data_IF_208849293059
#
_entry.id   IF_208849293059
#
_cell.length_a   1.000
_cell.length_b   1.000
_cell.length_c   1.000
_cell.angle_alpha   90.00
_cell.angle_beta   90.00
_cell.angle_gamma   90.00
#
_symmetry.space_group_name_H-M   'P 1'
#
loop_
_entity.id
_entity.type
_entity.pdbx_description
1 polymer ?
#
# COMPACT_ATOMS: atom_id res chain seq x y z
N UNK A 1 -15.15 24.24 -7.07
CA UNK A 1 -16.04 24.02 -6.71
C UNK A 1 -15.72 22.60 -5.88
N UNK A 2 -15.42 22.55 -4.59
CA UNK A 2 -14.73 20.93 -4.35
C UNK A 2 -15.66 19.89 -4.99
N UNK A 3 -15.44 18.88 -5.65
CA UNK A 3 -16.20 17.79 -5.99
C UNK A 3 -16.99 17.22 -4.59
N UNK A 4 -16.51 17.22 -3.32
CA UNK A 4 -17.85 16.72 -2.78
C UNK A 4 -19.15 17.81 -2.30
N UNK A 5 -18.94 19.33 -2.86
CA UNK A 5 -19.83 19.60 -2.94
C UNK A 5 -21.17 19.71 -4.17
N UNK A 6 -20.31 19.27 -4.73
CA UNK A 6 -21.32 18.80 -6.19
C UNK A 6 -21.74 17.82 -6.09
N UNK A 7 -21.45 16.95 -5.19
CA UNK A 7 -22.13 15.77 -5.24
C UNK A 7 -22.83 15.84 -3.48
N UNK A 8 -22.72 16.48 -2.71
CA UNK A 8 -24.31 17.00 -1.51
C UNK A 8 -25.38 16.51 -1.90
N UNK A 9 -26.05 17.18 -2.71
CA UNK A 9 -26.78 17.04 -3.36
C UNK A 9 -27.56 15.92 -3.81
N UNK A 10 -27.20 15.12 -4.48
CA UNK A 10 -27.47 13.82 -4.63
C UNK A 10 -27.27 13.08 -3.85
N UNK A 11 -26.47 12.97 -2.19
CA UNK A 11 -26.52 12.01 -1.54
C UNK A 11 -26.66 12.65 -0.24
N UNK A 12 -27.63 13.62 -0.08
CA UNK A 12 -27.60 14.15 1.56
C UNK A 12 -29.02 13.77 1.61
N UNK A 13 -29.54 13.28 0.71
CA UNK A 13 -31.35 12.69 0.75
C UNK A 13 -31.58 11.19 0.69
N UNK A 14 -30.62 10.19 0.72
CA UNK A 14 -30.40 9.40 0.79
C UNK A 14 -29.80 9.10 2.14
N UNK A 15 -30.18 7.39 2.49
CA UNK A 15 -29.80 6.50 3.59
C UNK A 15 -28.21 6.23 3.59
N UNK A 16 -27.70 6.10 4.70
CA UNK A 16 -26.12 6.15 4.97
C UNK A 16 -26.03 5.08 3.29
N UNK A 17 -26.70 3.69 3.86
CA UNK A 17 -26.34 2.72 3.15
C UNK A 17 -26.61 3.03 1.54
N UNK A 18 -27.61 3.60 1.04
CA UNK A 18 -27.64 3.88 -0.01
C UNK A 18 -27.19 4.89 -0.86
N UNK A 19 -26.66 5.93 -0.25
CA UNK A 19 -25.48 6.56 -0.01
C UNK A 19 -24.13 6.32 -1.01
N UNK A 20 -23.86 5.35 0.61
CA UNK A 20 -22.58 4.52 0.02
C UNK A 20 -22.38 3.74 -1.69
N UNK A 21 -23.48 3.20 -1.47
CA UNK A 21 -23.70 2.29 -3.00
C UNK A 21 -23.96 3.61 -3.97
N UNK A 22 -24.44 4.67 -3.92
CA UNK A 22 -24.97 5.71 -4.97
C UNK A 22 -23.28 6.13 -5.58
N UNK A 23 -22.51 6.13 -4.08
CA UNK A 23 -21.30 6.91 -3.89
C UNK A 23 -19.80 5.97 -5.64
N UNK A 24 -20.30 4.94 -5.73
CA UNK A 24 -19.87 3.96 -6.32
C UNK A 24 -20.10 4.11 -7.71
N UNK A 25 -20.70 5.16 -8.40
CA UNK A 25 -20.84 5.56 -9.67
C UNK A 25 -20.06 7.33 -9.59
N UNK A 26 -19.44 7.16 -8.66
CA UNK A 26 -18.85 8.84 -8.75
C UNK A 26 -16.98 7.86 -9.08
N UNK A 27 -16.26 8.87 -9.82
CA UNK A 27 -14.94 8.68 -10.35
C UNK A 27 -13.97 8.26 -8.81
N UNK A 28 -13.17 7.11 -8.99
CA UNK A 28 -12.72 6.57 -7.81
C UNK A 28 -11.77 8.04 -7.84
N UNK A 29 -11.07 8.14 -6.17
CA UNK A 29 -9.91 8.84 -5.71
C UNK A 29 -10.49 9.96 -4.61
N UNK A 30 -9.64 10.13 -3.78
CA UNK A 30 -9.46 10.60 -2.34
C UNK A 30 -10.95 11.45 -2.06
N UNK A 31 -11.55 12.38 -2.97
CA UNK A 31 -12.72 12.70 -2.36
C UNK A 31 -14.15 11.55 -2.40
N UNK A 32 -13.97 10.87 -3.11
CA UNK A 32 -14.76 9.55 -3.19
C UNK A 32 -14.30 8.33 -1.85
N UNK A 33 -13.25 8.55 -1.74
CA UNK A 33 -12.57 7.72 -0.40
C UNK A 33 -12.77 8.13 0.80
N UNK A 34 -12.65 9.77 1.10
CA UNK A 34 -13.06 10.20 2.45
C UNK A 34 -14.39 9.95 2.28
N UNK A 35 -15.72 10.51 1.57
CA UNK A 35 -17.08 9.84 1.85
C UNK A 35 -17.69 8.33 1.43
N UNK A 36 -16.78 7.81 1.28
CA UNK A 36 -17.12 6.32 1.50
C UNK A 36 -16.84 5.45 2.89
N UNK A 37 -15.48 6.35 3.41
CA UNK A 37 -14.78 5.99 4.64
C UNK A 37 -15.53 6.22 5.81
N UNK A 38 -16.04 7.31 5.17
CA UNK A 38 -17.10 8.46 6.39
C UNK A 38 -18.32 7.64 6.40
N UNK A 39 -18.86 7.09 5.53
CA UNK A 39 -20.24 6.40 5.15
C UNK A 39 -20.03 4.85 6.30
N UNK A 40 -19.42 3.88 6.02
CA UNK A 40 -18.54 3.32 6.93
C UNK A 40 -18.67 3.46 8.33
N UNK A 41 -18.21 4.62 8.16
CA UNK A 41 -18.09 4.68 10.39
C UNK A 41 -19.30 5.07 10.16
N UNK A 42 -20.04 5.99 10.00
CA UNK A 42 -21.46 6.21 10.39
C UNK A 42 -22.52 5.21 10.53
N UNK A 43 -22.39 3.95 9.48
CA UNK A 43 -22.76 3.19 9.41
C UNK A 43 -22.66 2.18 10.67
N UNK A 44 -21.53 2.23 11.19
CA UNK A 44 -21.15 1.51 12.71
C UNK A 44 -21.78 2.12 13.47
N UNK A 45 -21.95 3.20 13.38
CA UNK A 45 -22.12 4.21 14.26
C UNK A 45 -23.63 3.95 15.06
N UNK A 46 -24.35 3.74 13.91
CA UNK A 46 -25.96 3.81 14.03
C UNK A 46 -26.47 2.34 14.33
N UNK A 47 -25.44 1.60 13.85
CA UNK A 47 -25.55 -0.11 14.10
C UNK A 47 -25.01 0.15 15.34
N UNK A 48 -25.17 0.65 16.54
CA UNK A 48 -23.89 0.63 17.68
C UNK A 48 -22.91 -0.12 17.68
N UNK A 49 -22.44 0.04 16.60
CA UNK A 49 -20.51 -0.70 16.69
C UNK A 49 -19.91 0.41 16.02
N UNK A 50 -18.03 -0.38 16.67
CA UNK A 50 -16.98 1.04 16.02
C UNK A 50 -16.67 0.31 15.01
N UNK A 51 -16.37 0.92 14.20
CA UNK A 51 -15.39 0.57 12.99
C UNK A 51 -14.20 0.95 13.10
N UNK A 52 -13.23 -0.33 12.01
CA UNK A 52 -13.34 -1.35 11.54
C UNK A 52 -13.71 -2.54 12.40
N UNK A 53 -13.53 -2.83 13.71
CA UNK A 53 -14.33 -3.82 14.60
C UNK A 53 -14.84 -3.47 15.71
N UNK A 54 -16.16 -4.29 15.66
CA UNK A 54 -16.15 -5.50 15.15
C UNK A 54 -16.58 -5.76 14.00
N UNK A 55 -16.79 -4.74 13.42
CA UNK A 55 -17.48 -4.86 11.59
C UNK A 55 -16.52 -5.90 10.77
N UNK A 56 -15.21 -6.17 10.81
CA UNK A 56 -14.30 -6.60 10.68
C UNK A 56 -13.40 -7.70 11.85
N UNK A 57 -13.32 -8.46 11.66
CA UNK A 57 -11.82 -8.98 11.93
C UNK A 57 -10.85 -8.34 11.97
N UNK A 58 -10.15 -8.21 12.60
CA UNK A 58 -8.98 -7.18 13.03
C UNK A 58 -8.13 -8.27 13.45
N UNK A 59 -6.77 -8.06 13.25
CA UNK A 59 -5.68 -8.72 13.68
C UNK A 59 -4.96 -7.95 15.08
N UNK A 60 -4.78 -8.51 16.02
CA UNK A 60 -4.55 -7.54 17.25
C UNK A 60 -3.21 -6.95 17.13
N UNK A 61 -2.45 -7.50 16.29
CA UNK A 61 -1.09 -6.77 15.51
C UNK A 61 -0.95 -7.29 13.83
N UNK A 62 -0.60 -6.22 13.50
CA UNK A 62 -0.15 -6.41 11.86
C UNK A 62 1.07 -5.87 11.87
N UNK A 63 1.98 -6.70 10.97
CA UNK A 63 2.99 -6.02 10.61
C UNK A 63 2.97 -5.33 9.51
N UNK A 64 3.95 -4.02 10.19
CA UNK A 64 3.80 -2.99 8.48
C UNK A 64 5.38 -2.73 7.99
N UNK A 65 5.29 -1.87 7.45
CA UNK A 65 6.54 -1.80 6.42
C UNK A 65 6.97 -0.56 6.82
N UNK A 66 8.39 -0.66 7.87
CA UNK A 66 8.92 0.70 7.74
C UNK A 66 9.92 1.37 6.40
N UNK A 67 9.18 2.64 6.22
CA UNK A 67 10.51 3.23 5.19
C UNK A 67 11.55 3.60 5.37
N UNK A 68 12.62 2.71 4.17
CA UNK A 68 13.59 3.33 4.49
C UNK A 68 14.02 4.27 3.11
N UNK A 69 14.15 5.51 3.46
CA UNK A 69 13.70 6.90 2.43
C UNK A 69 15.29 6.58 1.88
N UNK A 70 14.51 7.44 0.50
CA UNK A 70 16.07 7.21 -0.62
C UNK A 70 17.11 7.99 0.02
N UNK A 71 18.53 7.38 -0.30
CA UNK A 71 19.38 8.88 -0.20
C UNK A 71 21.61 7.91 -0.36
N UNK A 72 22.17 8.17 -0.16
CA UNK A 72 23.05 7.54 -0.04
C UNK A 72 22.89 6.32 0.46
N UNK A 73 24.06 5.46 0.18
CA UNK A 73 23.87 3.71 0.81
C UNK A 73 24.24 3.79 1.55
N UNK A 74 24.99 4.46 2.84
CA UNK A 74 25.36 4.05 4.26
C UNK A 74 24.21 4.41 4.92
N UNK A 75 23.71 5.79 4.30
CA UNK A 75 22.35 6.62 5.12
C UNK A 75 21.51 5.75 5.21
N UNK A 76 21.00 5.10 3.95
CA UNK A 76 20.17 4.12 3.89
C UNK A 76 20.16 2.42 4.84
N UNK A 77 21.80 1.94 4.86
CA UNK A 77 22.14 0.99 5.95
C UNK A 77 21.82 2.00 7.01
N UNK A 78 22.18 2.90 7.59
CA UNK A 78 22.01 3.19 8.57
C UNK A 78 20.66 3.59 9.77
N UNK A 79 19.78 3.72 8.52
CA UNK A 79 18.24 4.30 8.52
C UNK A 79 17.76 2.61 8.93
N UNK A 80 18.02 1.77 7.70
CA UNK A 80 17.55 0.22 8.08
C UNK A 80 17.87 -0.06 9.00
N UNK A 81 19.49 -0.30 9.85
CA UNK A 81 19.52 -0.56 10.90
C UNK A 81 19.07 -0.66 12.27
N UNK A 82 18.54 1.20 12.24
CA UNK A 82 17.77 1.78 13.38
C UNK A 82 16.72 1.10 13.43
N UNK A 83 15.98 0.45 12.12
CA UNK A 83 15.15 0.32 12.13
C UNK A 83 15.03 -0.96 12.96
N UNK A 84 15.56 -1.89 12.45
CA UNK A 84 15.80 -3.05 12.78
C UNK A 84 16.22 -3.20 13.96
N UNK A 85 17.06 -2.17 14.86
CA UNK A 85 16.90 -2.22 16.19
C UNK A 85 15.84 -1.98 17.16
N UNK A 86 15.23 -1.26 16.18
CA UNK A 86 13.61 -1.07 16.89
C UNK A 86 12.42 -2.43 16.89
N UNK A 87 13.26 -3.58 15.95
CA UNK A 87 12.09 -4.45 16.18
C UNK A 87 11.62 -4.73 14.57
N UNK A 88 12.12 -3.80 13.66
CA UNK A 88 11.53 -4.16 12.50
C UNK A 88 11.65 -5.09 11.78
N UNK A 89 10.76 -5.70 10.89
CA UNK A 89 10.64 -7.56 10.68
C UNK A 89 10.78 -7.15 8.90
N UNK A 90 9.56 -6.09 8.73
CA UNK A 90 9.48 -5.62 7.10
C UNK A 90 10.54 -4.12 6.83
N UNK A 91 10.87 -4.11 5.45
CA UNK A 91 11.37 -2.87 5.66
C UNK A 91 11.11 -2.32 4.31
N UNK A 92 10.59 -1.44 3.52
CA UNK A 92 9.94 -1.00 2.31
C UNK A 92 11.18 0.18 1.74
N UNK A 93 11.98 -0.14 0.71
CA UNK A 93 13.58 0.45 0.20
C UNK A 93 12.91 1.31 -0.80
N UNK A 94 13.25 2.82 -0.46
CA UNK A 94 12.55 3.54 -1.70
C UNK A 94 13.77 3.85 -2.92
N UNK A 95 13.69 4.15 -3.71
CA UNK A 95 15.09 4.13 -4.80
C UNK A 95 14.73 4.27 -6.24
N UNK A 96 15.51 5.24 -6.65
CA UNK A 96 15.24 5.72 -7.90
C UNK A 96 16.40 4.83 -8.95
N UNK A 97 16.48 5.37 -10.28
CA UNK A 97 17.40 4.79 -11.18
C UNK A 97 18.98 4.50 -10.92
N UNK A 98 18.93 5.32 -9.70
CA UNK A 98 20.76 5.29 -9.35
C UNK A 98 21.21 4.52 -8.44
N UNK A 99 22.47 3.88 -8.89
CA UNK A 99 23.05 2.66 -7.15
C UNK A 99 22.21 2.04 -6.69
N UNK A 100 21.03 1.51 -7.53
CA UNK A 100 19.77 0.42 -7.29
C UNK A 100 20.80 -0.79 -6.35
N UNK A 101 21.13 -1.33 -7.14
CA UNK A 101 22.10 -2.81 -7.07
C UNK A 101 23.13 -2.29 -5.56
N UNK A 102 23.64 -0.96 -5.48
CA UNK A 102 24.69 -0.77 -4.25
C UNK A 102 23.91 -0.65 -3.30
N UNK A 103 22.70 0.38 -3.35
CA UNK A 103 22.21 0.70 -2.21
C UNK A 103 21.51 -0.56 -1.87
N UNK A 104 20.43 -1.55 -2.16
CA UNK A 104 20.02 -2.99 -1.71
C UNK A 104 20.97 -3.62 -1.00
N UNK A 105 22.22 -3.88 -1.80
CA UNK A 105 23.32 -4.58 -1.44
C UNK A 105 23.49 -3.97 -0.07
N UNK A 106 23.70 -2.92 0.29
CA UNK A 106 24.15 -2.16 1.55
C UNK A 106 23.08 -2.45 2.90
N UNK A 107 21.56 -1.85 2.37
CA UNK A 107 20.62 -2.46 3.09
C UNK A 107 20.66 -4.02 3.35
N UNK A 108 20.55 -4.88 2.47
CA UNK A 108 20.72 -6.50 3.18
C UNK A 108 21.79 -6.79 3.66
N UNK A 109 23.02 -6.38 3.83
CA UNK A 109 24.28 -6.30 4.40
C UNK A 109 24.05 -7.24 6.08
N UNK A 110 25.06 -7.96 6.00
CA UNK A 110 24.78 -8.94 7.42
C UNK A 110 24.75 -8.29 8.66
N UNK A 111 25.13 -6.95 8.52
CA UNK A 111 25.14 -6.35 10.09
C UNK A 111 24.37 -4.88 10.32
N UNK A 112 22.94 -5.13 8.69
CA UNK A 112 22.23 -4.21 9.02
C UNK A 112 20.52 -4.88 9.11
N UNK A 113 20.47 -5.60 7.84
CA UNK A 113 18.99 -6.15 8.12
C UNK A 113 19.39 -7.60 7.20
N UNK A 114 20.40 -8.53 7.49
CA UNK A 114 19.97 -10.16 7.30
C UNK A 114 18.95 -10.28 6.93
N UNK A 115 17.82 -10.67 7.85
CA UNK A 115 16.58 -11.16 8.64
C UNK A 115 15.80 -10.85 7.95
N UNK A 116 15.54 -9.56 7.68
CA UNK A 116 14.12 -8.45 7.83
C UNK A 116 13.71 -9.03 5.90
N UNK A 117 12.36 -9.12 5.87
CA UNK A 117 11.79 -8.53 4.65
C UNK A 117 12.07 -7.44 4.08
N UNK A 118 12.39 -7.85 2.52
CA UNK A 118 12.91 -5.83 2.23
C UNK A 118 11.92 -6.37 0.59
N UNK A 119 11.03 -5.35 0.37
CA UNK A 119 10.30 -4.46 -0.61
C UNK A 119 10.93 -3.46 -0.75
N UNK A 120 11.21 -3.44 -2.58
CA UNK A 120 12.03 -1.93 -2.96
C UNK A 120 10.35 -1.70 -3.91
N UNK A 121 10.44 -0.45 -3.60
CA UNK A 121 9.50 0.80 -4.19
C UNK A 121 10.49 2.13 -5.41
N UNK A 122 10.25 1.20 -6.20
CA UNK A 122 10.73 2.45 -7.70
C UNK A 122 10.25 3.58 -7.97
N UNK A 123 8.75 3.72 -7.34
CA UNK A 123 7.93 4.42 -7.40
C UNK A 123 8.33 5.13 -9.31
N UNK A 124 7.91 4.38 -9.97
CA UNK A 124 8.22 4.69 -11.45
C UNK A 124 9.11 5.07 -12.30
N UNK A 125 10.64 4.86 -11.27
CA UNK A 125 11.77 5.34 -11.55
C UNK A 125 12.98 4.66 -12.90
N UNK A 126 12.74 3.39 -12.78
CA UNK A 126 13.51 2.65 -13.72
C UNK A 126 13.50 2.17 -15.12
N UNK A 127 12.67 3.50 -16.10
CA UNK A 127 12.90 3.53 -17.33
C UNK A 127 13.72 3.24 -17.91
N UNK A 128 14.47 3.80 -17.46
CA UNK A 128 16.13 3.48 -18.76
C UNK A 128 17.17 2.49 -18.07
N UNK A 129 16.31 1.74 -16.80
CA UNK A 129 17.36 0.63 -16.76
C UNK A 129 17.21 -0.61 -17.69
N UNK A 130 18.00 -0.90 -18.01
CA UNK A 130 17.90 -2.89 -17.85
C UNK A 130 17.74 -3.62 -16.99
N UNK A 131 16.19 -3.54 -17.25
CA UNK A 131 15.26 -4.35 -16.32
C UNK A 131 15.50 -6.15 -16.41
N UNK A 132 15.85 -6.62 -17.14
CA UNK A 132 16.12 -8.02 -17.46
C UNK A 132 17.34 -8.21 -16.72
N UNK A 133 18.53 -7.38 -16.74
CA UNK A 133 19.59 -7.21 -16.08
C UNK A 133 19.50 -6.97 -14.74
N UNK A 134 18.91 -6.15 -14.04
CA UNK A 134 18.85 -5.27 -13.06
C UNK A 134 17.91 -6.49 -12.08
N UNK A 135 16.69 -7.44 -12.62
CA UNK A 135 16.10 -7.99 -11.64
C UNK A 135 17.19 -9.17 -11.46
N UNK A 136 18.23 -9.87 -12.26
CA UNK A 136 19.17 -11.01 -12.01
C UNK A 136 19.90 -10.42 -11.04
N UNK A 137 20.48 -9.07 -11.28
CA UNK A 137 21.51 -8.67 -9.83
C UNK A 137 20.63 -8.41 -8.88
N UNK A 138 19.56 -8.46 -8.75
CA UNK A 138 18.74 -8.12 -7.45
C UNK A 138 18.42 -9.58 -6.89
N UNK A 139 18.72 -10.82 -7.54
CA UNK A 139 17.93 -12.03 -7.04
C UNK A 139 18.54 -12.58 -5.79
N UNK A 140 19.93 -12.59 -5.90
CA UNK A 140 20.77 -12.74 -4.85
C UNK A 140 20.71 -12.30 -3.48
N UNK A 141 20.06 -11.10 -3.43
CA UNK A 141 19.51 -10.10 -2.24
C UNK A 141 18.01 -10.59 -1.44
N UNK A 142 17.47 -11.22 -1.83
CA UNK A 142 16.81 -12.07 -1.20
C UNK A 142 15.56 -10.85 -0.94
N UNK A 143 14.80 -10.66 -1.95
CA UNK A 143 14.08 -9.51 -2.00
C UNK A 143 12.68 -10.12 -2.31
N UNK A 144 11.57 -9.53 -1.29
CA UNK A 144 10.60 -10.17 -1.32
C UNK A 144 9.15 -10.04 -2.77
N UNK A 145 9.79 -8.41 -2.75
CA UNK A 145 8.71 -7.81 -3.68
C UNK A 145 9.10 -6.43 -4.62
N UNK A 146 9.36 -6.35 -6.12
CA UNK A 146 9.69 -4.92 -6.54
C UNK A 146 8.48 -4.06 -7.04
N UNK A 147 8.06 -3.02 -6.32
CA UNK A 147 6.92 -2.36 -6.17
C UNK A 147 7.29 -0.56 -7.51
N UNK A 148 6.15 -0.88 -8.53
CA UNK A 148 6.21 -0.30 -9.45
C UNK A 148 7.28 0.42 -10.57
N UNK A 149 8.36 -0.74 -10.93
CA UNK A 149 9.89 -0.22 -11.61
C UNK A 149 9.48 0.80 -12.90
N UNK A 150 8.18 0.98 -13.67
CA UNK A 150 8.25 1.49 -14.78
C UNK A 150 6.75 2.45 -14.47
N UNK A 151 6.32 3.27 -15.43
CA UNK A 151 5.50 4.19 -15.85
C UNK A 151 4.48 3.84 -15.74
N UNK A 152 3.08 3.89 -14.94
CA UNK A 152 2.15 3.25 -15.31
C UNK A 152 1.23 4.04 -16.99
N UNK A 153 0.76 2.73 -17.60
CA UNK A 153 0.65 3.03 -18.87
C UNK A 153 1.80 2.88 -19.85
N UNK A 154 2.91 2.23 -19.50
CA UNK A 154 4.28 2.60 -19.79
C UNK A 154 5.13 1.01 -19.29
N UNK A 155 4.49 0.36 -19.00
CA UNK A 155 4.96 -0.79 -18.36
C UNK A 155 4.14 -2.24 -18.99
N UNK A 156 4.03 -2.00 -20.22
CA UNK A 156 3.22 -3.30 -20.86
C UNK A 156 5.34 -4.27 -21.46
N UNK A 157 5.93 -4.07 -21.23
CA UNK A 157 7.59 -4.57 -21.68
C UNK A 157 7.53 -5.48 -20.28
N UNK A 158 7.13 -5.28 -19.30
CA UNK A 158 6.97 -6.22 -17.90
C UNK A 158 6.48 -7.54 -18.47
N UNK A 159 5.76 -7.50 -19.70
CA UNK A 159 4.72 -8.85 -19.56
C UNK A 159 6.11 -10.14 -20.76
N UNK A 160 7.13 -9.52 -21.26
CA UNK A 160 7.93 -9.93 -21.88
C UNK A 160 9.21 -10.24 -20.85
N UNK A 161 9.56 -10.20 -19.99
CA UNK A 161 10.64 -10.01 -19.16
C UNK A 161 10.72 -11.27 -18.38
N UNK A 162 11.57 -11.99 -17.51
CA UNK A 162 11.43 -12.68 -16.38
C UNK A 162 11.26 -11.90 -15.06
N UNK A 163 10.36 -12.51 -13.99
CA UNK A 163 10.64 -11.80 -12.95
C UNK A 163 11.36 -13.03 -12.05
N UNK A 164 12.36 -13.21 -11.71
CA UNK A 164 12.86 -13.62 -10.44
C UNK A 164 12.69 -13.04 -9.44
N UNK A 165 12.09 -11.96 -8.89
CA UNK A 165 11.69 -11.43 -8.02
C UNK A 165 9.85 -10.89 -8.33
N UNK A 166 9.00 -11.50 -7.36
CA UNK A 166 7.54 -11.05 -7.83
C UNK A 166 7.40 -9.47 -7.97
N UNK A 167 6.72 -8.94 -9.30
CA UNK A 167 6.35 -7.61 -9.20
C UNK A 167 4.98 -6.83 -8.63
N UNK A 168 5.32 -5.95 -8.04
CA UNK A 168 3.56 -5.27 -7.54
C UNK A 168 2.98 -4.00 -8.45
N UNK A 169 1.91 -4.04 -8.67
CA UNK A 169 1.56 -3.43 -8.92
C UNK A 169 0.90 -2.07 -8.23
N UNK A 170 1.45 -0.74 -8.19
CA UNK A 170 0.63 0.73 -7.54
C UNK A 170 -0.06 1.24 -8.71
N UNK A 171 0.87 2.63 -9.14
CA UNK A 171 0.28 3.51 -9.73
C UNK A 171 -0.48 2.74 -11.45
N UNK A 172 -0.43 1.64 -11.54
CA UNK A 172 -0.91 0.57 -12.45
C UNK A 172 -2.00 0.01 -11.91
N UNK A 173 -2.38 0.09 -11.00
CA UNK A 173 -3.95 -0.46 -10.46
C UNK A 173 -4.55 0.22 -9.54
N UNK A 174 -5.62 0.77 -9.56
CA UNK A 174 -6.37 2.07 -9.40
C UNK A 174 -7.77 1.68 -8.46
N UNK A 175 -8.05 0.29 -8.98
CA UNK A 175 -9.51 -0.67 -9.12
C UNK A 175 -9.59 -1.74 -9.78
N UNK A 176 -10.64 -2.42 -9.85
CA UNK A 176 -11.21 -3.48 -10.48
C UNK A 176 -10.80 -3.40 -12.18
N UNK A 177 -10.82 -2.44 -12.74
CA UNK A 177 -11.03 -2.19 -14.34
C UNK A 177 -9.81 -2.29 -14.87
N UNK A 178 -8.03 -1.99 -14.46
CA UNK A 178 -7.11 -2.75 -14.87
C UNK A 178 -6.71 -3.82 -14.40
N UNK A 179 -7.67 -4.66 -13.45
CA UNK A 179 -6.82 -5.96 -13.26
C UNK A 179 -6.80 -7.01 -14.79
N UNK A 180 -7.32 -6.64 -15.16
CA UNK A 180 -7.12 -7.63 -16.81
C UNK A 180 -6.03 -7.19 -17.33
N UNK A 181 -5.36 -5.97 -17.72
CA UNK A 181 -4.58 -5.40 -18.34
C UNK A 181 -2.96 -5.84 -17.50
N UNK A 182 -3.24 -5.63 -16.12
CA UNK A 182 -1.98 -6.32 -15.13
C UNK A 182 -1.62 -7.59 -15.17
N UNK A 183 -2.27 -8.45 -15.71
CA UNK A 183 -2.06 -10.31 -15.77
C UNK A 183 -0.92 -10.34 -16.78
N UNK A 184 -0.08 -10.96 -16.14
CA UNK A 184 1.55 -11.46 -16.82
C UNK A 184 2.41 -10.30 -17.12
N UNK A 185 2.01 -8.99 -16.54
CA UNK A 185 3.17 -8.17 -16.11
C UNK A 185 3.51 -8.08 -14.42
N UNK A 186 2.50 -8.53 -13.61
CA UNK A 186 2.39 -7.94 -11.87
C UNK A 186 1.91 -9.36 -11.43
N UNK A 187 2.59 -10.24 -10.17
CA UNK A 187 2.22 -10.88 -9.29
C UNK A 187 1.10 -10.34 -7.97
N UNK A 188 1.96 -9.04 -8.04
CA UNK A 188 0.92 -8.69 -6.77
C UNK A 188 0.70 -6.93 -7.51
N UNK A 189 -0.58 -6.84 -6.04
CA UNK A 189 -1.52 -5.42 -6.31
C UNK A 189 -1.22 -4.81 -5.10
N UNK A 190 -1.05 -3.55 -4.98
CA UNK A 190 -1.11 -3.04 -4.26
C UNK A 190 -2.43 -1.58 -3.73
N UNK A 191 -3.00 -2.10 -3.44
CA UNK A 191 -4.65 -1.65 -2.33
C UNK A 191 -4.63 -0.27 -2.29
N UNK A 192 -4.43 0.75 -2.50
CA UNK A 192 -4.80 1.84 -1.57
C UNK A 192 -6.10 2.67 -1.75
N UNK A 193 -6.72 3.05 -0.74
CA UNK A 193 -7.86 3.49 -0.86
C UNK A 193 -8.30 4.84 -1.35
N UNK A 194 -7.42 5.80 -1.59
CA UNK A 194 -7.24 7.12 -2.33
C UNK A 194 -7.22 6.74 -3.76
N UNK A 195 -6.33 5.72 -3.94
CA UNK A 195 -6.68 4.94 -5.25
C UNK A 195 -8.12 4.57 -5.91
N UNK A 196 -8.53 3.41 -5.02
CA UNK A 196 -10.44 2.55 -4.89
C UNK A 196 -10.64 3.79 -5.18
N UNK A 197 -10.70 4.82 -4.56
CA UNK A 197 -11.97 5.37 -3.79
C UNK A 197 -12.54 5.10 -2.42
N UNK A 198 -11.87 4.71 -1.76
CA UNK A 198 -12.48 4.10 -0.39
C UNK A 198 -12.50 2.47 -0.50
N UNK A 199 -12.84 2.11 0.94
CA UNK A 199 -12.94 0.65 1.46
C UNK A 199 -13.67 0.09 0.48
N UNK A 200 -15.25 0.69 0.14
CA UNK A 200 -16.28 -0.57 -0.86
C UNK A 200 -15.46 -0.95 -2.04
N UNK A 201 -14.83 -0.19 -2.85
CA UNK A 201 -13.98 -0.59 -4.02
C UNK A 201 -12.79 -1.40 -3.75
N UNK A 202 -12.30 -1.07 -2.76
CA UNK A 202 -10.85 -2.01 -2.66
C UNK A 202 -11.30 -3.39 -1.85
N UNK A 203 -12.24 -3.87 -1.63
CA UNK A 203 -12.88 -5.41 -0.90
C UNK A 203 -13.17 -5.92 -2.22
N UNK A 204 -13.98 -5.36 -2.67
CA UNK A 204 -13.93 -5.81 -4.44
C UNK A 204 -12.80 -5.86 -5.38
N UNK A 205 -12.15 -5.01 -5.03
CA UNK A 205 -10.94 -4.80 -5.90
C UNK A 205 -10.09 -6.65 -5.25
N UNK A 206 -9.61 -6.72 -3.60
CA UNK A 206 -9.02 -7.55 -3.01
C UNK A 206 -9.37 -8.72 -3.75
N UNK A 207 -10.76 -9.06 -3.72
CA UNK A 207 -11.71 -10.79 -3.91
C UNK A 207 -11.13 -10.47 -5.60
N UNK A 208 -12.02 -9.66 -6.52
CA UNK A 208 -11.22 -10.15 -7.60
C UNK A 208 -9.90 -10.43 -8.14
N UNK A 209 -9.05 -9.54 -7.53
CA UNK A 209 -7.37 -9.26 -7.78
C UNK A 209 -6.95 -10.81 -6.94
N UNK A 210 -7.12 -11.71 -6.30
CA UNK A 210 -7.24 -12.69 -5.65
C UNK A 210 -7.66 -14.04 -6.72
N UNK A 211 -9.24 -13.91 -6.99
CA UNK A 211 -9.46 -14.59 -7.77
C UNK A 211 -8.89 -14.91 -9.60
N UNK A 212 -8.05 -13.87 -9.58
CA UNK A 212 -7.36 -13.61 -10.97
C UNK A 212 -5.64 -14.10 -10.35
N UNK A 213 -5.69 -14.68 -9.35
CA UNK A 213 -4.22 -15.10 -9.05
C UNK A 213 -3.05 -14.55 -8.50
N UNK A 214 -3.68 -12.90 -8.23
CA UNK A 214 -2.61 -12.11 -7.43
C UNK A 214 -2.44 -11.98 -5.96
N UNK A 215 -1.21 -11.81 -5.43
CA UNK A 215 -1.06 -11.08 -3.83
C UNK A 215 -1.58 -9.96 -4.09
N UNK A 216 -1.86 -10.01 -2.76
CA UNK A 216 -2.55 -8.56 -2.19
C UNK A 216 -1.13 -7.72 -1.35
N UNK A 217 -0.66 -6.66 -1.70
CA UNK A 217 -0.18 -5.82 -0.51
C UNK A 217 -1.43 -5.10 -0.71
N UNK A 218 -1.39 -4.11 0.68
CA UNK A 218 -1.77 -2.68 1.27
C UNK A 218 -1.38 -1.98 1.65
N UNK A 219 -1.50 -0.90 1.21
CA UNK A 219 -0.59 0.79 1.34
C UNK A 219 -1.61 1.67 1.21
N UNK A 220 -0.87 2.80 1.53
CA UNK A 220 -1.10 4.11 2.03
C UNK A 220 -1.04 5.44 1.42
N UNK A 221 -0.94 6.88 1.39
CA UNK A 221 -0.75 7.88 1.33
C UNK A 221 -0.56 8.16 2.74
N UNK A 222 0.67 9.45 2.71
CA UNK A 222 0.77 10.22 3.80
C UNK A 222 -0.02 10.51 4.45
N UNK A 223 -0.37 10.00 5.61
CA UNK A 223 -2.12 10.24 5.52
C UNK A 223 -1.82 9.62 7.68
N UNK A 224 -2.72 9.98 8.17
CA UNK A 224 -3.01 9.81 9.86
C UNK A 224 -3.44 8.63 9.97
N UNK A 225 -3.53 8.66 11.22
CA UNK A 225 -4.00 6.63 11.87
C UNK A 225 -5.46 7.01 11.35
N UNK A 226 -6.48 8.13 11.30
CA UNK A 226 -7.75 7.88 10.35
C UNK A 226 -7.59 7.08 9.41
N UNK A 227 -7.43 7.11 8.20
CA UNK A 227 -6.94 6.58 7.22
C UNK A 227 -6.08 5.48 6.67
N UNK A 228 -5.63 4.35 7.56
CA UNK A 228 -4.96 3.52 8.20
C UNK A 228 -6.05 2.90 8.66
N UNK A 229 -7.04 3.44 9.61
CA UNK A 229 -7.87 2.85 10.24
C UNK A 229 -8.95 2.08 9.13
N UNK A 230 -9.14 2.32 8.30
CA UNK A 230 -10.12 2.73 7.35
C UNK A 230 -9.50 1.42 6.34
N UNK A 231 -8.10 1.18 6.41
CA UNK A 231 -7.63 -0.08 5.50
C UNK A 231 -7.36 -1.41 6.09
N UNK A 232 -7.76 -1.37 7.65
CA UNK A 232 -7.11 -2.56 8.53
C UNK A 232 -7.97 -3.74 7.82
N UNK A 233 -9.61 -3.60 7.54
CA UNK A 233 -10.23 -4.67 6.65
C UNK A 233 -9.57 -5.62 5.77
N UNK A 234 -8.88 -4.64 4.71
CA UNK A 234 -7.90 -5.90 3.67
C UNK A 234 -6.51 -6.02 4.60
N UNK A 235 -5.73 -4.64 5.32
CA UNK A 235 -4.50 -5.04 5.95
C UNK A 235 -4.70 -6.69 6.54
N UNK A 236 -5.30 -7.07 7.06
CA UNK A 236 -5.52 -8.42 8.23
C UNK A 236 -5.56 -9.49 6.89
N UNK A 237 -5.44 -9.22 6.09
CA UNK A 237 -5.76 -10.29 4.83
C UNK A 237 -4.66 -10.23 4.17
N UNK A 238 -4.11 -8.71 3.93
CA UNK A 238 -2.58 -8.46 2.82
C UNK A 238 -1.62 -10.17 3.25
N UNK A 239 -0.90 -10.46 2.11
CA UNK A 239 0.24 -10.78 2.70
C UNK A 239 1.48 -9.25 2.81
N UNK A 240 1.33 -8.15 2.26
CA UNK A 240 2.30 -7.31 2.62
C UNK A 240 1.32 -6.12 3.14
N UNK A 241 1.80 -4.79 4.01
CA UNK A 241 1.14 -4.15 4.52
C UNK A 241 1.76 -2.73 4.75
N UNK A 242 1.66 -1.61 4.13
CA UNK A 242 2.52 -0.84 4.15
C UNK A 242 1.39 0.54 5.04
N UNK A 243 1.04 0.75 5.79
CA UNK A 243 0.57 1.81 6.62
C UNK A 243 1.24 2.41 7.42
N UNK A 244 2.61 2.71 7.21
CA UNK A 244 3.68 3.50 7.97
C UNK A 244 3.15 4.86 8.23
N UNK A 245 2.35 5.61 7.49
CA UNK A 245 2.36 7.31 7.34
C UNK A 245 2.14 7.85 8.45
N UNK A 246 1.48 7.16 9.24
CA UNK A 246 1.31 8.38 10.75
C UNK A 246 2.67 8.40 11.42
N UNK A 247 3.76 7.37 11.24
CA UNK A 247 4.92 6.93 11.70
C UNK A 247 5.89 8.23 11.24
N UNK A 248 5.66 8.93 9.90
CA UNK A 248 6.18 9.41 8.98
C UNK A 248 5.75 11.00 9.68
N UNK A 249 4.53 11.51 10.07
CA UNK A 249 3.95 12.80 10.74
C UNK A 249 4.55 13.04 12.39
N UNK A 250 4.85 14.73 11.93
CA UNK A 250 5.11 14.77 13.62
C UNK A 250 4.14 14.47 14.57
N UNK A 251 2.62 14.69 14.60
CA UNK A 251 1.95 14.59 15.30
C UNK A 251 0.40 13.60 14.44
N UNK A 252 0.41 12.62 15.14
CA UNK A 252 -1.00 12.04 14.73
C UNK A 252 -2.27 12.23 15.00
N UNK A 253 -3.37 11.82 15.18
CA UNK A 253 -4.47 11.99 15.66
C UNK A 253 -4.72 11.38 17.09
N UNK A 254 -5.36 12.36 17.99
CA UNK A 254 -5.66 11.64 19.32
C UNK A 254 -6.61 10.42 19.17
N UNK A 255 -6.18 9.45 20.15
CA UNK A 255 -6.42 7.89 19.81
C UNK A 255 -6.13 7.39 18.41
N UNK A 256 -5.32 7.70 17.80
CA UNK A 256 -4.70 6.82 16.40
C UNK A 256 -4.39 5.39 16.97
N UNK A 257 -3.78 4.61 15.79
CA UNK A 257 -3.34 3.33 15.58
C UNK A 257 -1.68 3.49 16.43
N UNK A 258 -1.41 2.27 17.67
CA UNK A 258 -0.47 2.18 17.85
C UNK A 258 0.81 1.57 17.20
N UNK A 259 1.74 2.09 16.95
CA UNK A 259 2.73 1.93 16.60
C UNK A 259 4.59 1.45 17.15
N UNK A 260 4.27 0.34 16.82
CA UNK A 260 6.00 -0.23 17.77
C UNK A 260 6.65 -1.75 17.14
N UNK A 261 7.76 -1.50 17.19
CA UNK A 261 8.72 -3.09 16.58
C UNK A 261 8.23 -3.39 14.89
N UNK A 262 8.05 -2.16 14.38
CA UNK A 262 7.27 -2.81 12.84
C UNK A 262 6.36 -3.36 13.20
N UNK A 263 5.24 -3.14 13.94
CA UNK A 263 4.03 -3.49 14.30
C UNK A 263 2.91 -2.61 14.34
N UNK A 264 2.07 -2.53 13.93
CA UNK A 264 0.39 -1.68 14.13
C UNK A 264 -0.28 -2.19 15.07
N UNK A 265 -1.35 -1.66 15.76
CA UNK A 265 -2.03 -2.29 16.88
C UNK A 265 -3.13 -0.98 16.75
N UNK A 266 -4.65 -1.86 17.03
CA UNK A 266 -5.48 -1.19 17.35
C UNK A 266 -5.79 -0.54 18.78
N UNK A 267 -6.36 0.69 18.99
CA UNK A 267 -6.18 0.97 20.33
C UNK A 267 -7.45 0.72 20.96
#
# INVERSE_FOLDING_TARGET
MTQLEMWRGELAELTPQAAKQQLQSKPAGAARNALDCALWDLIGQLEGKAFPSPYFSINDAIETAMTVSIGEASAMAAQAKQYVGQGATLLKVKLNGENVVERVAAVRDRDVAPDCKIILDANEAWQTLDLAQLFQQLAPYNIAMIEQPLPSGQDHCLADIVHPIPLCADESCHTRAELAELKGRYEMINIKLDKTGGLTEAMLLEQQAREAGFSIMVGCMLGTSLAMKAALPIATRAEIVDLDGPVLLGKDIDNGLKYHSGNLYLN
#
